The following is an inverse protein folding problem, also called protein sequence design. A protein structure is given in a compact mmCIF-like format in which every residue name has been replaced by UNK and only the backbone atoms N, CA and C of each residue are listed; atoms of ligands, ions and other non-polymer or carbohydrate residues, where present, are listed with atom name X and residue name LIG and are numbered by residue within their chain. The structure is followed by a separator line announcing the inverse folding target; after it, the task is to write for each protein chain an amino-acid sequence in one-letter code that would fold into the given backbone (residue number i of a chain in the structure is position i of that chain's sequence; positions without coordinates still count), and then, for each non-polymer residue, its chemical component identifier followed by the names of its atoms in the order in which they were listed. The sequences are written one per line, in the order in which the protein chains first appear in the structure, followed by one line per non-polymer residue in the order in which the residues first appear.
data_IF_413734667187
#
_entry.id   IF_413734667187
#
_cell.length_a   1.000
_cell.length_b   1.000
_cell.length_c   1.000
_cell.angle_alpha   90.00
_cell.angle_beta   90.00
_cell.angle_gamma   90.00
#
_symmetry.space_group_name_H-M   'P 1'
#
loop_
_entity.id
_entity.type
_entity.pdbx_description
1 polymer ?
#
# COMPACT_ATOMS: atom_id res chain seq x y z
N UNK A 1 11.19 -24.11 -21.13
CA UNK A 1 9.99 -24.51 -21.38
C UNK A 1 9.08 -23.90 -20.26
N UNK A 2 9.48 -24.12 -18.75
CA UNK A 2 8.66 -23.57 -17.78
C UNK A 2 8.53 -22.31 -17.59
N UNK A 3 8.91 -21.32 -18.19
CA UNK A 3 8.96 -19.79 -18.46
C UNK A 3 7.28 -19.74 -19.13
N UNK A 4 7.46 -20.15 -20.55
CA UNK A 4 6.23 -19.89 -21.07
C UNK A 4 4.79 -20.51 -20.33
N UNK A 5 4.35 -21.49 -19.97
CA UNK A 5 3.98 -21.98 -18.78
C UNK A 5 3.29 -21.39 -17.56
N UNK A 6 4.25 -20.80 -16.83
CA UNK A 6 4.05 -19.62 -16.03
C UNK A 6 3.32 -18.49 -16.41
N UNK A 7 4.15 -17.86 -17.61
CA UNK A 7 3.10 -17.21 -18.01
C UNK A 7 1.62 -17.04 -18.79
N UNK A 8 1.62 -18.06 -19.28
CA UNK A 8 0.03 -18.66 -19.79
C UNK A 8 -1.55 -18.68 -18.34
N UNK A 9 -0.69 -18.99 -17.02
CA UNK A 9 -1.14 -19.21 -15.92
C UNK A 9 -1.82 -18.12 -15.70
N UNK A 10 -0.57 -16.93 -15.54
CA UNK A 10 -1.07 -15.90 -15.20
C UNK A 10 -2.24 -14.89 -15.83
N UNK A 11 -2.35 -15.22 -17.33
CA UNK A 11 -3.26 -14.61 -17.94
C UNK A 11 -4.61 -15.47 -18.07
N UNK A 12 -4.30 -16.56 -17.71
CA UNK A 12 -6.00 -17.39 -17.26
C UNK A 12 -6.40 -17.40 -15.85
N UNK A 13 -5.74 -17.04 -15.13
CA UNK A 13 -6.38 -16.55 -13.76
C UNK A 13 -7.08 -14.96 -13.57
N UNK A 14 -6.25 -13.96 -14.53
CA UNK A 14 -6.52 -12.84 -15.08
C UNK A 14 -7.94 -12.44 -15.79
N UNK A 15 -7.97 -13.60 -16.98
CA UNK A 15 -9.44 -13.76 -17.16
C UNK A 15 -10.81 -14.14 -16.85
N UNK A 16 -10.27 -15.24 -15.92
CA UNK A 16 -11.21 -15.68 -14.44
C UNK A 16 -11.88 -14.62 -13.96
N UNK A 17 -10.73 -13.68 -13.34
CA UNK A 17 -11.29 -12.69 -12.14
C UNK A 17 -12.30 -11.37 -13.05
N UNK A 18 -11.71 -11.19 -14.52
CA UNK A 18 -12.41 -10.60 -15.21
C UNK A 18 -13.70 -11.18 -15.79
N UNK A 19 -14.10 -12.18 -15.52
CA UNK A 19 -15.32 -13.11 -15.64
C UNK A 19 -15.99 -13.21 -14.30
N UNK A 20 -15.30 -13.09 -13.39
CA UNK A 20 -16.17 -13.39 -11.86
C UNK A 20 -16.84 -11.92 -11.97
N UNK A 21 -15.95 -10.84 -12.27
CA UNK A 21 -16.50 -9.35 -11.72
C UNK A 21 -17.59 -9.02 -12.91
N UNK A 22 -17.29 -9.74 -14.01
CA UNK A 22 -18.47 -8.56 -14.83
C UNK A 22 -19.96 -9.89 -14.42
N UNK A 23 -19.94 -10.94 -14.24
CA UNK A 23 -20.86 -12.15 -13.67
C UNK A 23 -21.03 -11.63 -12.31
N UNK A 24 -20.63 -10.83 -11.57
CA UNK A 24 -21.14 -10.38 -10.10
C UNK A 24 -21.77 -9.10 -10.66
N UNK A 25 -21.40 -8.02 -11.51
CA UNK A 25 -21.52 -6.92 -11.81
C UNK A 25 -23.09 -6.85 -12.69
N UNK A 26 -23.41 -8.09 -13.60
CA UNK A 26 -24.27 -8.50 -14.33
C UNK A 26 -25.38 -9.15 -13.34
N UNK A 27 -25.13 -9.68 -12.35
CA UNK A 27 -26.56 -10.13 -11.41
C UNK A 27 -26.90 -8.88 -10.32
N UNK A 28 -25.93 -8.35 -9.90
CA UNK A 28 -26.60 -6.88 -9.18
C UNK A 28 -26.82 -5.73 -9.65
N UNK A 29 -27.08 -5.82 -11.20
CA UNK A 29 -27.93 -4.50 -11.74
C UNK A 29 -28.77 -3.74 -11.55
N UNK A 30 -29.70 -4.91 -10.93
CA UNK A 30 -31.08 -4.39 -10.20
C UNK A 30 -30.41 -3.17 -8.95
N UNK A 31 -29.50 -3.51 -7.84
CA UNK A 31 -29.37 -2.87 -6.85
C UNK A 31 -28.61 -1.23 -7.29
N UNK A 32 -27.84 -1.70 -8.29
CA UNK A 32 -27.01 -0.46 -8.59
C UNK A 32 -27.69 0.82 -9.35
N UNK A 33 -28.60 0.19 -9.87
CA UNK A 33 -29.58 0.92 -10.85
C UNK A 33 -30.31 2.27 -10.27
N UNK A 34 -30.59 1.51 -8.76
CA UNK A 34 -31.64 2.14 -7.74
C UNK A 34 -30.49 3.24 -6.75
N UNK A 35 -29.36 2.93 -6.69
CA UNK A 35 -28.36 4.00 -6.04
C UNK A 35 -27.65 4.63 -6.79
N UNK A 36 -27.39 4.42 -8.10
CA UNK A 36 -27.24 5.46 -9.33
C UNK A 36 -28.33 6.51 -9.47
N UNK A 37 -29.73 5.97 -9.36
CA UNK A 37 -31.03 7.41 -9.47
C UNK A 37 -30.59 8.16 -7.83
N UNK A 38 -30.66 7.41 -6.86
CA UNK A 38 -30.18 8.42 -6.00
C UNK A 38 -28.67 9.16 -5.55
N UNK A 39 -27.76 8.76 -6.36
CA UNK A 39 -26.92 9.73 -6.36
C UNK A 39 -26.91 10.54 -7.47
N UNK A 40 -27.31 10.35 -8.54
CA UNK A 40 -28.04 11.49 -9.47
C UNK A 40 -28.22 12.46 -8.92
N UNK A 41 -29.51 12.19 -8.20
CA UNK A 41 -30.06 13.44 -6.84
C UNK A 41 -29.47 14.11 -6.39
N UNK A 42 -28.51 13.81 -5.65
CA UNK A 42 -27.37 13.60 -5.06
C UNK A 42 -26.93 15.29 -5.72
N UNK A 43 -26.26 14.75 -6.83
CA UNK A 43 -25.59 15.38 -7.67
C UNK A 43 -26.08 16.86 -8.42
N UNK A 44 -27.32 16.94 -8.30
CA UNK A 44 -28.29 17.64 -9.38
C UNK A 44 -28.39 18.80 -8.16
N UNK A 45 -28.16 18.90 -7.14
CA UNK A 45 -28.25 20.15 -6.13
C UNK A 45 -27.12 21.23 -6.11
N UNK A 46 -26.50 22.26 -6.86
CA UNK A 46 -25.54 22.43 -7.24
C UNK A 46 -24.95 23.82 -6.48
N UNK A 47 -26.25 23.90 -5.25
CA UNK A 47 -26.35 25.23 -4.37
C UNK A 47 -25.55 24.96 -3.05
N UNK A 48 -24.89 23.62 -2.89
CA UNK A 48 -23.32 23.66 -2.31
C UNK A 48 -22.58 23.20 -2.50
N UNK A 49 -22.24 24.20 -4.05
CA UNK A 49 -20.70 24.38 -4.03
C UNK A 49 -19.74 25.15 -2.86
N UNK A 50 -19.51 24.51 -1.69
CA UNK A 50 -18.51 25.25 -0.60
C UNK A 50 -17.27 24.99 -1.71
N UNK A 51 -16.63 26.38 -1.88
CA UNK A 51 -15.46 26.84 -2.13
C UNK A 51 -14.56 26.02 -1.31
N UNK A 52 -13.89 25.01 -2.18
CA UNK A 52 -12.73 23.94 -1.48
C UNK A 52 -11.79 24.98 -0.47
N UNK A 53 -12.11 25.36 0.84
CA UNK A 53 -10.78 26.06 1.66
C UNK A 53 -10.42 24.98 1.90
N UNK A 54 -9.08 23.93 0.92
CA UNK A 54 -8.31 23.25 1.77
C UNK A 54 -7.85 23.67 3.39
N UNK A 55 -8.28 23.55 4.31
CA UNK A 55 -7.55 23.70 5.31
C UNK A 55 -6.37 22.67 5.69
N UNK A 56 -5.35 23.69 6.24
CA UNK A 56 -3.58 23.43 6.10
C UNK A 56 -3.96 21.49 6.99
N UNK A 57 -4.74 21.55 8.00
CA UNK A 57 -4.37 20.05 7.92
C UNK A 57 -4.81 19.01 7.24
N UNK A 58 -6.31 19.35 6.18
CA UNK A 58 -6.58 18.30 5.32
C UNK A 58 -5.35 18.35 4.27
N UNK A 59 -4.58 19.52 3.87
CA UNK A 59 -3.46 19.75 2.89
C UNK A 59 -2.03 18.45 3.51
N UNK A 60 -1.94 18.70 4.74
CA UNK A 60 -1.34 17.96 5.30
C UNK A 60 -1.51 16.48 5.86
N UNK A 61 -2.67 15.96 5.57
CA UNK A 61 -3.19 14.77 5.47
C UNK A 61 -2.88 14.14 4.46
N UNK A 62 -3.33 14.78 3.37
CA UNK A 62 -3.13 14.26 1.84
C UNK A 62 -1.83 14.11 1.55
N UNK A 63 -0.83 14.94 1.99
CA UNK A 63 0.47 14.74 1.43
C UNK A 63 1.15 13.61 2.15
N UNK A 64 0.95 12.96 3.49
CA UNK A 64 0.99 12.24 4.53
C UNK A 64 0.60 11.22 3.88
N UNK A 65 -0.39 10.98 3.41
CA UNK A 65 -1.00 9.77 2.14
C UNK A 65 -0.56 9.75 1.01
N UNK A 66 0.17 10.42 0.41
CA UNK A 66 0.58 10.33 -0.75
C UNK A 66 2.02 9.91 -0.69
N UNK A 67 2.67 10.19 0.71
CA UNK A 67 3.93 10.10 0.75
C UNK A 67 4.17 8.29 1.56
N UNK A 68 2.89 7.56 2.54
CA UNK A 68 2.88 6.65 3.01
C UNK A 68 2.59 5.85 1.27
N UNK A 69 1.66 6.00 0.85
CA UNK A 69 1.70 5.93 -0.73
C UNK A 69 2.69 5.13 -1.55
N UNK A 70 3.81 6.19 -1.82
CA UNK A 70 4.60 5.88 -2.81
C UNK A 70 5.58 5.00 -1.75
N UNK A 71 5.96 4.95 -0.49
CA UNK A 71 6.37 4.24 0.51
C UNK A 71 5.77 2.49 0.22
N UNK A 72 4.94 2.24 0.36
CA UNK A 72 4.29 1.59 0.01
C UNK A 72 4.75 0.46 -1.36
N UNK A 73 4.32 1.21 -1.98
CA UNK A 73 5.48 1.10 -3.54
C UNK A 73 6.43 0.75 -3.69
N UNK A 74 7.25 1.37 -3.23
CA UNK A 74 8.81 0.98 -3.17
C UNK A 74 8.88 -0.14 -2.38
N UNK A 75 8.31 -0.33 -1.45
CA UNK A 75 8.69 -1.59 -0.43
C UNK A 75 8.06 -2.85 -1.33
N UNK A 76 7.31 -3.05 -1.65
CA UNK A 76 6.72 -4.06 -3.26
C UNK A 76 7.75 -4.57 -3.78
N UNK A 77 8.08 -3.48 -4.65
CA UNK A 77 9.32 -3.72 -5.59
C UNK A 77 10.58 -3.64 -4.71
N UNK A 78 11.26 -3.30 -3.95
CA UNK A 78 12.49 -3.30 -2.97
C UNK A 78 12.64 -4.57 -2.66
N UNK A 79 11.60 -5.31 -2.46
CA UNK A 79 11.49 -6.14 -1.80
C UNK A 79 12.24 -7.51 -2.32
N UNK A 80 11.71 -8.02 -3.25
CA UNK A 80 12.06 -9.03 -3.92
C UNK A 80 13.39 -8.99 -4.48
N UNK A 81 13.64 -7.83 -5.08
CA UNK A 81 15.25 -7.67 -5.58
C UNK A 81 16.14 -7.32 -4.17
N UNK A 82 16.06 -7.24 -2.99
CA UNK A 82 16.90 -7.34 -2.12
C UNK A 82 16.74 -8.87 -1.41
N UNK A 83 15.62 -9.44 -1.57
CA UNK A 83 15.92 -10.56 -0.98
C UNK A 83 16.68 -11.81 -2.05
N UNK A 84 16.82 -11.37 -3.36
CA UNK A 84 17.18 -12.30 -4.27
C UNK A 84 19.36 -11.60 -4.56
N UNK A 85 19.27 -9.92 -4.15
CA UNK A 85 20.63 -9.40 -4.26
C UNK A 85 21.24 -9.82 -2.56
N UNK A 86 20.89 -10.09 -1.88
CA UNK A 86 21.21 -10.49 -0.39
C UNK A 86 20.98 -9.05 -0.04
N UNK A 87 21.58 -9.00 1.33
CA UNK A 87 22.22 -7.57 2.15
C UNK A 87 23.50 -7.47 2.49
N UNK A 88 23.97 -7.27 3.49
CA UNK A 88 25.26 -6.67 3.85
C UNK A 88 26.30 -7.54 3.99
N UNK A 89 25.70 -8.04 5.31
CA UNK A 89 25.86 -9.78 5.75
C UNK A 89 25.23 -10.68 5.19
N UNK A 90 23.63 -10.70 5.02
CA UNK A 90 23.23 -11.37 4.33
C UNK A 90 23.19 -11.87 3.34
N UNK A 91 23.52 -13.65 3.09
CA UNK A 91 22.78 -14.14 2.23
C UNK A 91 21.77 -14.32 1.55
N UNK A 92 22.20 -13.75 -0.18
CA UNK A 92 21.30 -13.98 -1.24
C UNK A 92 20.20 -15.37 -0.77
N UNK A 93 19.09 -14.89 -1.08
CA UNK A 93 17.99 -16.24 -1.19
C UNK A 93 17.93 -16.38 -2.69
N UNK A 94 17.26 -17.72 -2.91
CA UNK A 94 16.97 -18.38 -4.62
C UNK A 94 15.91 -17.57 -4.94
N UNK A 95 15.18 -17.32 -6.04
CA UNK A 95 14.08 -17.17 -6.73
C UNK A 95 13.00 -17.79 -5.96
N UNK A 96 13.18 -18.87 -5.88
CA UNK A 96 12.27 -19.97 -5.32
C UNK A 96 11.45 -19.60 -4.10
N UNK A 97 12.33 -19.29 -3.24
CA UNK A 97 12.80 -19.13 -1.55
C UNK A 97 11.69 -17.91 -1.61
N UNK A 98 12.02 -16.84 -2.28
CA UNK A 98 11.91 -15.44 -2.82
C UNK A 98 10.44 -15.06 -3.20
N UNK A 99 10.14 -16.20 -4.18
CA UNK A 99 8.50 -15.64 -4.70
C UNK A 99 7.54 -16.75 -3.49
N UNK A 100 8.10 -17.83 -2.83
CA UNK A 100 7.19 -18.15 -1.59
C UNK A 100 6.81 -17.00 -0.61
N UNK A 101 7.93 -16.07 -0.46
CA UNK A 101 8.07 -15.55 0.70
C UNK A 101 6.84 -14.20 0.63
N UNK A 102 6.69 -13.93 -0.54
CA UNK A 102 6.35 -12.90 -1.15
C UNK A 102 4.66 -13.74 -1.16
N UNK A 103 4.86 -14.64 -1.80
CA UNK A 103 3.18 -15.34 -1.93
C UNK A 103 2.93 -14.95 -0.70
N UNK A 104 3.27 -16.00 0.71
CA UNK A 104 2.99 -16.00 1.39
C UNK A 104 1.89 -14.85 2.72
N UNK A 105 3.07 -13.37 1.61
CA UNK A 105 3.01 -12.21 2.78
C UNK A 105 1.43 -11.67 2.08
N UNK A 106 1.05 -11.99 1.01
CA UNK A 106 0.12 -11.81 0.08
C UNK A 106 -1.20 -12.41 0.08
N UNK A 107 -1.02 -14.35 0.54
CA UNK A 107 -2.24 -14.88 1.60
C UNK A 107 -2.16 -13.81 2.47
N UNK A 108 -1.11 -13.27 3.92
CA UNK A 108 -1.62 -13.12 4.74
C UNK A 108 -2.38 -11.79 4.56
N UNK A 109 -1.79 -10.66 3.84
CA UNK A 109 -2.55 -9.79 3.63
C UNK A 109 -3.99 -9.96 3.13
N UNK A 110 -4.28 -11.27 2.41
CA UNK A 110 -5.86 -10.96 2.38
C UNK A 110 -6.67 -11.68 3.40
N UNK A 111 -6.02 -12.31 4.19
CA UNK A 111 -7.13 -13.15 5.98
C UNK A 111 -6.45 -11.46 6.62
N UNK A 112 -5.74 -10.99 6.43
CA UNK A 112 -5.54 -9.76 7.65
C UNK A 112 -6.76 -8.94 7.34
N UNK A 113 -6.85 -8.52 5.84
CA UNK A 113 -7.74 -7.12 5.15
C UNK A 113 -9.09 -7.28 6.00
N UNK A 114 -9.62 -8.19 6.14
CA UNK A 114 -11.04 -8.24 6.82
C UNK A 114 -10.70 -7.99 8.40
N UNK A 115 -10.58 -8.93 9.31
CA UNK A 115 -10.45 -8.51 10.83
C UNK A 115 -9.88 -6.89 11.19
N UNK A 116 -8.94 -6.17 10.50
CA UNK A 116 -8.02 -5.62 10.36
C UNK A 116 -8.95 -4.01 9.81
N UNK A 117 -9.21 -4.37 8.94
CA UNK A 117 -10.33 -3.57 8.39
C UNK A 117 -11.79 -3.11 9.68
N UNK A 118 -11.91 -4.59 9.50
CA UNK A 118 -13.34 -4.48 10.78
C UNK A 118 -12.93 -3.49 12.02
N UNK A 119 -11.31 -3.87 12.65
CA UNK A 119 -11.10 -3.32 14.03
C UNK A 119 -10.76 -1.64 13.99
N UNK A 120 -10.44 -1.21 12.86
CA UNK A 120 -10.11 0.38 12.34
C UNK A 120 -11.32 1.28 12.45
N UNK A 121 -12.59 0.21 11.86
CA UNK A 121 -13.66 1.02 11.33
C UNK A 121 -14.37 1.19 12.65
N UNK A 122 -14.17 0.64 13.78
CA UNK A 122 -14.36 0.46 15.16
C UNK A 122 -13.18 1.97 15.96
N UNK A 123 -12.35 1.61 15.57
CA UNK A 123 -11.31 3.16 16.65
C UNK A 123 -11.30 4.34 15.61
N UNK A 124 -11.32 3.82 14.71
CA UNK A 124 -11.48 5.83 13.83
C UNK A 124 -10.19 5.57 12.84
N UNK A 125 -10.54 6.44 11.79
CA UNK A 125 -9.69 6.44 10.65
C UNK A 125 -7.91 6.62 10.97
N UNK A 126 -7.45 8.08 11.73
CA UNK A 126 -6.88 8.67 12.54
C UNK A 126 -5.98 7.35 13.17
N UNK A 127 -6.60 6.51 13.35
CA UNK A 127 -5.93 5.35 14.26
C UNK A 127 -5.40 4.61 13.04
N UNK A 128 -6.25 4.13 12.57
CA UNK A 128 -6.04 3.41 11.56
C UNK A 128 -4.74 3.90 10.58
N UNK A 129 -4.45 5.25 10.40
CA UNK A 129 -3.45 6.16 9.51
C UNK A 129 -2.18 6.01 10.69
N UNK A 130 -2.09 5.85 11.82
CA UNK A 130 -1.39 5.96 12.42
C UNK A 130 -0.54 4.12 13.09
N UNK A 131 -1.10 3.75 12.76
CA UNK A 131 -0.82 2.09 12.91
C UNK A 131 -0.89 1.94 11.71
N UNK A 132 -0.68 2.34 10.52
CA UNK A 132 -0.20 1.46 10.00
C UNK A 132 1.24 2.31 9.41
N UNK A 133 1.35 3.43 9.72
CA UNK A 133 2.39 4.26 10.10
C UNK A 133 3.73 3.73 10.67
N UNK A 134 3.27 3.44 11.84
CA UNK A 134 4.03 2.46 12.60
C UNK A 134 4.55 1.19 12.58
N UNK A 135 3.23 0.44 11.84
CA UNK A 135 4.29 -1.09 11.31
C UNK A 135 4.63 -0.84 9.95
N UNK A 136 4.70 -0.17 9.28
CA UNK A 136 5.50 0.30 8.23
C UNK A 136 6.80 0.79 8.48
N UNK A 137 7.38 1.93 9.31
CA UNK A 137 8.41 2.23 9.85
C UNK A 137 8.93 0.93 10.77
N UNK A 138 8.91 -0.08 11.24
CA UNK A 138 8.91 -0.69 12.46
C UNK A 138 9.52 -1.91 10.99
N UNK A 139 8.35 -2.58 10.50
CA UNK A 139 9.02 -3.42 8.85
C UNK A 139 9.91 -3.06 8.35
N UNK A 140 10.17 -1.70 7.72
CA UNK A 140 11.19 -1.34 7.04
C UNK A 140 12.49 -1.50 8.16
N UNK A 141 12.33 -0.75 9.37
CA UNK A 141 13.54 -0.66 10.21
C UNK A 141 14.03 -2.51 10.54
N UNK A 142 13.40 -3.12 10.76
CA UNK A 142 13.70 -5.08 10.74
C UNK A 142 14.71 -5.46 9.36
N UNK A 143 13.85 -4.80 8.41
CA UNK A 143 14.41 -5.11 7.05
C UNK A 143 15.61 -4.64 6.69
N UNK A 144 16.32 -3.08 7.46
CA UNK A 144 17.74 -2.82 7.89
C UNK A 144 18.10 -3.70 8.62
N UNK A 145 17.86 -3.92 9.43
CA UNK A 145 18.60 -4.46 10.45
C UNK A 145 19.01 -5.91 9.78
N UNK A 146 18.06 -7.01 9.16
CA UNK A 146 18.17 -8.27 8.71
C UNK A 146 19.34 -7.94 7.19
N UNK A 147 19.58 -6.79 6.94
CA UNK A 147 20.54 -6.62 5.75
C UNK A 147 22.03 -6.74 6.16
N UNK A 148 22.72 -6.57 7.90
CA UNK A 148 23.21 -7.13 8.80
C UNK A 148 23.12 -7.88 9.45
N UNK A 149 22.51 -8.83 9.69
CA UNK A 149 22.67 -10.25 10.14
C UNK A 149 22.28 -11.33 8.96
N UNK A 150 23.03 -12.34 9.09
CA UNK A 150 22.87 -13.40 8.28
C UNK A 150 22.17 -14.83 8.68
N UNK A 151 22.30 -15.53 9.96
CA UNK A 151 21.43 -16.81 10.40
C UNK A 151 20.21 -15.89 10.92
N UNK A 152 20.05 -14.71 11.55
CA UNK A 152 18.48 -14.20 12.46
C UNK A 152 18.14 -13.90 11.44
N UNK A 153 18.30 -13.19 10.29
CA UNK A 153 17.73 -12.46 9.06
C UNK A 153 16.87 -12.89 8.76
N UNK A 154 16.49 -14.35 8.47
CA UNK A 154 14.86 -15.07 8.21
C UNK A 154 13.86 -14.72 8.89
N UNK A 155 14.44 -15.22 10.36
CA UNK A 155 13.06 -14.42 11.15
C UNK A 155 12.75 -13.12 11.05
N UNK A 156 13.66 -12.35 11.03
CA UNK A 156 13.32 -10.58 11.11
C UNK A 156 12.92 -10.33 9.90
N UNK A 157 13.00 -10.89 8.51
CA UNK A 157 12.20 -10.62 7.49
C UNK A 157 11.20 -11.31 7.81
N UNK A 158 10.86 -12.81 7.88
CA UNK A 158 9.96 -12.86 8.18
C UNK A 158 8.60 -12.15 8.98
N UNK A 159 8.99 -11.56 10.15
CA UNK A 159 8.45 -11.11 11.22
C UNK A 159 8.00 -9.50 10.33
N UNK A 160 8.80 -9.05 9.81
CA UNK A 160 8.90 -7.60 8.96
C UNK A 160 7.61 -7.87 7.89
N UNK A 161 7.06 -8.75 7.40
CA UNK A 161 6.60 -9.19 6.67
C UNK A 161 4.74 -8.82 7.22
N UNK A 162 5.28 -9.84 8.63
CA UNK A 162 3.59 -9.69 9.70
C UNK A 162 3.00 -8.06 9.24
N UNK A 163 4.10 -7.77 9.59
CA UNK A 163 4.15 -5.65 9.93
C UNK A 163 3.85 -4.91 8.81
N UNK A 164 4.59 -5.23 7.69
CA UNK A 164 3.84 -4.43 6.06
C UNK A 164 2.14 -5.24 5.88
N UNK A 165 2.24 -6.53 6.24
CA UNK A 165 0.81 -7.14 5.96
C UNK A 165 -0.39 -6.31 6.63
N UNK A 166 0.17 -5.84 8.01
CA UNK A 166 -1.04 -5.91 9.21
C UNK A 166 -0.78 -3.96 8.69
N UNK A 167 0.29 -3.34 8.12
CA UNK A 167 0.32 -1.48 7.84
C UNK A 167 -0.19 -1.37 6.52
N UNK A 168 -0.25 -2.20 5.31
CA UNK A 168 -1.22 -2.06 4.34
C UNK A 168 -3.11 -2.69 4.49
N UNK A 169 -2.85 -3.56 5.15
CA UNK A 169 -4.40 -4.17 5.70
C UNK A 169 -5.12 -3.06 6.35
N UNK A 170 -4.46 -1.98 7.20
CA UNK A 170 -4.96 -0.63 7.76
C UNK A 170 -4.63 -0.07 6.58
N UNK A 171 -3.68 0.64 6.09
CA UNK A 171 -3.69 1.74 4.95
C UNK A 171 -4.93 1.41 3.79
N UNK A 172 -4.91 0.93 3.27
CA UNK A 172 -5.70 0.61 2.17
C UNK A 172 -6.89 1.18 2.13
N UNK A 173 -8.10 0.87 2.74
CA UNK A 173 -9.32 0.87 3.24
C UNK A 173 -9.52 2.54 4.07
N UNK A 174 -8.22 2.84 4.94
CA UNK A 174 -8.42 4.07 5.67
C UNK A 174 -7.63 5.11 4.68
N UNK A 175 -6.77 5.36 4.11
CA UNK A 175 -5.92 6.00 3.02
C UNK A 175 -7.25 6.65 1.89
N UNK A 176 -8.24 5.62 1.40
CA UNK A 176 -9.38 5.87 0.43
C UNK A 176 -10.56 6.54 1.26
N UNK A 177 -10.83 5.64 2.06
CA UNK A 177 -12.23 6.79 2.84
C UNK A 177 -11.88 8.17 3.48
N UNK A 178 -10.28 8.35 3.80
CA UNK A 178 -10.05 9.96 4.41
C UNK A 178 -9.83 10.77 2.97
N UNK A 179 -9.05 10.41 2.19
CA UNK A 179 -9.92 11.16 0.71
C UNK A 179 -10.77 11.66 -0.12
N UNK A 180 -11.55 10.29 -0.26
CA UNK A 180 -13.33 10.06 -0.25
C UNK A 180 -13.86 11.37 0.67
N UNK A 181 -13.71 11.51 1.82
CA UNK A 181 -14.18 12.82 2.72
C UNK A 181 -13.78 13.80 2.56
N UNK A 182 -12.15 14.16 2.81
CA UNK A 182 -11.47 15.69 2.46
C UNK A 182 -12.07 16.07 1.20
N UNK A 183 -12.18 14.88 0.02
CA UNK A 183 -12.47 15.90 -1.47
C UNK A 183 -13.70 16.58 -0.88
N UNK A 184 -13.97 17.34 -2.18
CA UNK A 184 -15.37 18.17 -2.43
C UNK A 184 -16.08 16.67 -2.81
N UNK A 185 -17.86 17.03 -3.01
CA UNK A 185 -18.55 16.12 -3.51
C UNK A 185 -18.15 15.86 -4.99
N UNK A 186 -18.37 17.19 -5.55
CA UNK A 186 -17.50 17.45 -7.12
C UNK A 186 -16.58 16.84 -7.47
N UNK A 187 -15.24 16.70 -6.48
CA UNK A 187 -13.97 16.49 -6.51
C UNK A 187 -13.17 14.70 -6.16
N UNK A 188 -14.35 14.19 -6.01
CA UNK A 188 -13.80 13.09 -5.04
C UNK A 188 -13.45 11.90 -5.88
N UNK A 189 -14.00 11.68 -7.17
CA UNK A 189 -12.96 10.90 -8.28
C UNK A 189 -11.83 11.25 -8.65
N UNK A 190 -11.27 12.75 -8.62
CA UNK A 190 -9.97 12.92 -8.84
C UNK A 190 -9.58 12.88 -7.93
N UNK A 191 -9.97 13.25 -6.41
CA UNK A 191 -9.23 12.94 -5.46
C UNK A 191 -8.53 11.29 -4.96
N UNK A 192 -9.05 10.74 -5.62
CA UNK A 192 -9.27 9.01 -5.33
C UNK A 192 -8.14 8.02 -6.92
N UNK A 193 -8.48 9.19 -8.14
CA UNK A 193 -7.70 9.19 -9.21
C UNK A 193 -6.15 9.50 -8.63
N UNK A 194 -5.89 10.79 -8.12
CA UNK A 194 -4.62 11.28 -7.45
C UNK A 194 -4.03 10.25 -6.72
N UNK A 195 -4.37 9.57 -5.90
CA UNK A 195 -3.96 8.38 -5.02
C UNK A 195 -3.54 7.35 -5.65
N UNK A 196 -4.61 6.61 -7.02
CA UNK A 196 -4.19 6.32 -7.45
C UNK A 196 -2.64 6.29 -8.49
N UNK A 197 -2.62 7.75 -8.86
CA UNK A 197 -1.54 7.86 -9.80
C UNK A 197 -0.31 7.96 -8.47
N UNK A 198 -0.49 7.97 -7.42
CA UNK A 198 0.85 8.03 -6.80
C UNK A 198 1.29 6.42 -6.44
N UNK A 199 0.41 5.60 -6.45
CA UNK A 199 0.97 4.08 -6.16
C UNK A 199 1.64 4.09 -8.08
N UNK A 200 1.01 4.41 -8.39
CA UNK A 200 1.46 4.20 -9.98
C UNK A 200 3.17 4.87 -10.20
N UNK A 201 3.33 6.01 -9.41
CA UNK A 201 4.19 6.74 -9.80
C UNK A 201 5.18 5.77 -8.82
N UNK A 202 4.96 5.61 -7.61
CA UNK A 202 5.55 4.67 -6.80
C UNK A 202 6.60 3.43 -7.84
N UNK A 203 5.44 2.96 -8.31
CA UNK A 203 5.59 1.51 -9.13
C UNK A 203 6.58 1.79 -10.36
N UNK A 204 6.47 2.73 -11.04
CA UNK A 204 7.33 3.53 -12.09
C UNK A 204 8.80 3.55 -11.63
N UNK A 205 9.02 4.58 -10.26
CA UNK A 205 9.74 5.08 -9.99
C UNK A 205 10.32 4.18 -8.88
N UNK A 206 10.15 2.84 -8.58
CA UNK A 206 10.60 2.22 -7.75
C UNK A 206 11.39 1.12 -8.22
N UNK A 207 11.22 0.09 -9.09
CA UNK A 207 12.51 -0.06 -9.72
C UNK A 207 13.72 0.60 -10.43
N UNK A 208 13.51 1.93 -10.75
CA UNK A 208 14.65 2.94 -11.07
C UNK A 208 15.27 3.17 -9.93
N UNK A 209 15.20 3.27 -8.61
CA UNK A 209 15.64 3.69 -7.83
C UNK A 209 16.03 2.51 -7.20
N UNK A 210 15.56 1.48 -6.61
CA UNK A 210 15.72 0.57 -6.21
C UNK A 210 16.92 -0.90 -6.79
N UNK A 211 17.10 -0.49 -8.43
CA UNK A 211 17.75 -1.06 -9.13
C UNK A 211 19.30 -0.52 -9.44
N UNK A 212 18.98 0.74 -8.95
CA UNK A 212 20.46 1.93 -9.45
C UNK A 212 21.05 1.80 -7.94
N UNK A 213 20.01 2.07 -6.81
CA UNK A 213 20.81 1.64 -5.50
C UNK A 213 21.37 0.10 -4.88
N UNK A 214 20.89 -1.04 -5.66
CA UNK A 214 21.43 -1.99 -5.86
C UNK A 214 22.80 -2.38 -6.71
N UNK A 215 22.90 -1.82 -7.29
CA UNK A 215 23.61 -1.73 -8.72
C UNK A 215 25.20 -1.19 -7.94
N UNK A 216 24.60 0.52 -7.31
CA UNK A 216 25.98 0.72 -7.00
C UNK A 216 26.39 0.40 -5.37
N UNK A 217 25.48 0.18 -4.64
CA UNK A 217 25.57 -0.51 -3.30
C UNK A 217 26.08 -1.91 -2.71
N UNK A 218 25.39 -2.76 -3.88
CA UNK A 218 24.75 -4.19 -3.87
C UNK A 218 23.94 -4.60 -2.84
N UNK A 219 23.39 -3.34 -1.83
CA UNK A 219 22.32 -3.76 -0.77
C UNK A 219 21.56 -2.94 -0.85
N UNK A 220 20.16 -3.06 -0.29
CA UNK A 220 18.72 -2.49 -0.11
C UNK A 220 18.83 -1.48 0.92
N UNK A 221 19.96 -1.63 2.41
CA UNK A 221 19.55 -1.07 3.63
C UNK A 221 19.46 0.27 2.91
N UNK A 222 20.00 0.61 2.82
CA UNK A 222 19.55 2.68 2.64
C UNK A 222 18.53 2.70 2.54
N UNK A 223 17.30 2.27 1.20
CA UNK A 223 16.03 2.06 1.25
C UNK A 223 15.31 2.05 2.24
N UNK A 224 15.81 0.98 3.00
CA UNK A 224 14.87 0.50 3.98
C UNK A 224 15.03 1.14 5.21
N UNK A 225 16.37 1.75 5.75
CA UNK A 225 16.42 3.14 6.52
C UNK A 225 15.32 4.10 6.44
N UNK A 226 15.64 4.76 4.91
CA UNK A 226 14.79 6.01 4.22
C UNK A 226 13.41 5.75 4.63
N UNK A 227 12.77 4.60 4.26
CA UNK A 227 11.52 4.50 4.56
C UNK A 227 11.11 4.37 5.52
N UNK A 228 12.37 4.00 6.75
CA UNK A 228 11.73 4.04 8.13
C UNK A 228 11.55 5.47 8.24
N UNK A 229 12.65 6.13 8.05
CA UNK A 229 12.85 7.50 8.70
C UNK A 229 11.40 7.95 8.45
N UNK A 230 11.46 8.02 7.17
CA UNK A 230 10.14 8.77 5.98
C UNK A 230 8.80 8.82 6.90
N UNK A 231 8.37 7.38 6.82
CA UNK A 231 6.78 7.33 7.97
C UNK A 231 7.00 7.25 9.57
N UNK A 232 7.89 7.38 9.92
CA UNK A 232 8.54 7.68 11.29
C UNK A 232 7.81 9.83 11.63
N UNK A 233 9.03 10.04 10.71
CA UNK A 233 8.75 11.38 10.59
C UNK A 233 7.28 11.93 10.32
N UNK A 234 6.78 11.40 9.47
CA UNK A 234 5.04 11.42 8.81
C UNK A 234 4.14 11.34 10.49
N UNK A 235 4.59 10.22 10.96
CA UNK A 235 3.91 9.86 12.22
C UNK A 235 4.08 10.76 13.03
N UNK A 236 5.15 11.15 13.42
CA UNK A 236 5.38 11.94 14.67
C UNK A 236 4.81 13.45 14.01
N UNK A 237 4.82 14.32 12.66
CA UNK A 237 3.93 15.39 12.24
C UNK A 237 2.53 14.95 12.88
N UNK A 238 1.68 13.74 12.01
CA UNK A 238 0.44 13.75 12.56
C UNK A 238 -0.22 13.51 13.76
N UNK A 239 0.42 13.21 14.84
CA UNK A 239 0.85 12.95 16.10
C UNK A 239 0.89 14.65 16.75
N UNK A 240 2.02 14.92 16.60
CA UNK A 240 2.00 16.47 17.22
C UNK A 240 0.74 17.71 16.64
N UNK A 241 0.33 17.13 15.77
CA UNK A 241 -0.86 18.16 15.11
C UNK A 241 -2.26 18.04 15.29
N UNK A 242 -2.33 16.63 15.55
CA UNK A 242 -3.95 16.09 15.26
C UNK A 242 -3.96 15.64 16.98
N UNK A 243 -3.03 16.20 18.24
CA UNK A 243 -3.68 16.29 19.38
C UNK A 243 -3.13 17.85 19.90
#
# INVERSE_FOLDING_TARGET
MTNYLYSKSIFINDIFCMFVITYLISTNNFSIKKNLENFQKELVNPDKQGQLKWNKNSKIIILSILLITTSLALIQVTLPLDLVKGGVFRNALSNEITSLIISIQLILLLFLQWPVGSWISKKGRLFGLKFSLINFSLASFLLFISSYLNITAFYLISFSLILVSLGTASFLPTSTDIVFRIAPSNKKGFALALLSQCFAMGYFFGPFISGRILDLFGYASIIWLSISCCCFIVFAIIFRRLF
#
